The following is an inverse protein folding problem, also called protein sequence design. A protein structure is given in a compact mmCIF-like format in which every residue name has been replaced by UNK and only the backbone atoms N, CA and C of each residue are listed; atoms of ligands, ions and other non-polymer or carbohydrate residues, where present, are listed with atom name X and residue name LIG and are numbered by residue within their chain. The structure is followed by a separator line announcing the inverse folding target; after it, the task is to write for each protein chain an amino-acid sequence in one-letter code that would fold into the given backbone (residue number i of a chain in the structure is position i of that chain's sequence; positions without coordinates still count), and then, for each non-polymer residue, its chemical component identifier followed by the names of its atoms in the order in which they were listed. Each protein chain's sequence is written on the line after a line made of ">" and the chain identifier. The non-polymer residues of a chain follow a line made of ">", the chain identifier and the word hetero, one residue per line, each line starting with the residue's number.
data_IF_992075338458
#
_entry.id   IF_992075338458
#
_cell.length_a   1.000
_cell.length_b   1.000
_cell.length_c   1.000
_cell.angle_alpha   90.00
_cell.angle_beta   90.00
_cell.angle_gamma   90.00
#
_symmetry.space_group_name_H-M   'P 1'
#
loop_
_entity.id
_entity.type
_entity.pdbx_description
1 polymer ?
#
# COMPACT_ATOMS: atom_id res chain seq x y z
N UNK A 1 27.06 35.24 -34.67
CA UNK A 1 26.80 34.38 -33.12
C UNK A 1 25.40 34.37 -32.75
N UNK A 2 24.68 33.39 -33.21
CA UNK A 2 23.71 32.82 -33.05
C UNK A 2 23.51 30.91 -32.68
N UNK A 3 23.49 30.84 -31.55
CA UNK A 3 23.65 29.44 -30.65
C UNK A 3 23.43 30.01 -29.41
N UNK A 4 22.73 28.44 -29.24
CA UNK A 4 22.22 28.80 -27.37
C UNK A 4 20.81 29.72 -27.76
N UNK A 5 19.67 29.06 -27.98
CA UNK A 5 18.25 28.77 -27.39
C UNK A 5 17.25 27.62 -27.52
N UNK A 6 18.14 26.25 -27.18
CA UNK A 6 17.36 25.15 -27.39
C UNK A 6 18.43 24.06 -25.88
N UNK A 7 18.51 24.57 -25.15
CA UNK A 7 18.52 23.97 -23.75
C UNK A 7 18.33 24.23 -22.61
N UNK A 8 16.75 24.58 -22.37
CA UNK A 8 16.15 24.79 -20.90
C UNK A 8 14.73 23.86 -21.18
N UNK A 9 14.25 23.01 -21.46
CA UNK A 9 12.93 22.31 -21.40
C UNK A 9 13.01 20.94 -21.32
N UNK A 10 14.28 20.07 -21.69
CA UNK A 10 14.41 18.89 -21.28
C UNK A 10 15.04 18.57 -19.91
N UNK A 11 15.26 19.62 -19.13
CA UNK A 11 15.42 19.38 -17.85
C UNK A 11 14.62 19.26 -16.53
N UNK A 12 13.05 19.68 -16.79
CA UNK A 12 12.19 19.90 -15.70
C UNK A 12 11.37 18.88 -16.24
N UNK A 13 11.38 18.21 -17.16
CA UNK A 13 10.72 16.42 -17.55
C UNK A 13 11.35 15.50 -16.71
N UNK A 14 12.63 15.10 -16.43
CA UNK A 14 13.22 14.06 -16.16
C UNK A 14 13.06 14.05 -14.30
N UNK A 15 13.28 15.47 -14.13
CA UNK A 15 12.92 15.65 -12.28
C UNK A 15 11.83 15.08 -11.79
N UNK A 16 10.66 14.92 -12.32
CA UNK A 16 9.23 14.75 -12.26
C UNK A 16 8.95 12.85 -12.41
N UNK A 17 10.15 12.39 -12.98
CA UNK A 17 9.69 10.93 -13.17
C UNK A 17 10.53 10.31 -11.76
N UNK A 18 11.76 10.87 -11.32
CA UNK A 18 12.43 10.02 -9.94
C UNK A 18 11.82 10.61 -8.94
N UNK A 19 10.76 11.81 -8.96
CA UNK A 19 10.01 11.83 -7.43
C UNK A 19 8.95 10.80 -7.42
N UNK A 20 8.61 9.97 -8.41
CA UNK A 20 7.33 8.82 -8.01
C UNK A 20 8.15 7.84 -8.08
N UNK A 21 8.69 7.43 -8.89
CA UNK A 21 9.49 6.42 -9.02
C UNK A 21 9.59 5.49 -7.91
N UNK A 22 10.12 5.96 -6.80
CA UNK A 22 10.85 5.34 -5.55
C UNK A 22 9.39 5.01 -4.56
N UNK A 23 8.18 5.71 -4.84
CA UNK A 23 7.23 5.01 -3.90
C UNK A 23 6.50 3.94 -4.87
N UNK A 24 6.93 4.28 -5.92
CA UNK A 24 5.76 3.02 -6.94
C UNK A 24 6.37 2.04 -6.72
N UNK A 25 7.74 1.78 -6.70
CA UNK A 25 8.61 0.45 -5.99
C UNK A 25 7.58 0.17 -4.78
N UNK A 26 7.96 0.93 -4.03
CA UNK A 26 7.67 0.72 -2.72
C UNK A 26 6.01 -0.15 -2.60
N UNK A 27 4.64 0.58 -3.29
CA UNK A 27 3.84 0.20 -3.95
C UNK A 27 3.68 -1.36 -4.72
N UNK A 28 4.54 -1.85 -5.56
CA UNK A 28 4.74 -2.66 -5.62
C UNK A 28 5.20 -4.10 -5.43
N UNK A 29 5.72 -3.33 -4.05
CA UNK A 29 6.58 -4.51 -2.92
C UNK A 29 5.41 -4.89 -1.81
N UNK A 30 4.61 -4.26 -1.63
CA UNK A 30 3.30 -4.41 -0.86
C UNK A 30 2.65 -5.35 -1.69
N UNK A 31 2.25 -4.97 -2.64
CA UNK A 31 1.39 -6.11 -3.36
C UNK A 31 1.92 -7.65 -3.50
N UNK A 32 3.64 -7.60 -3.49
CA UNK A 32 4.55 -8.69 -3.83
C UNK A 32 4.17 -9.56 -2.25
N UNK A 33 4.48 -8.64 -1.58
CA UNK A 33 3.80 -9.64 -0.22
C UNK A 33 3.12 -10.13 0.20
N UNK A 34 1.17 -9.31 -0.14
CA UNK A 34 0.27 -9.72 -0.36
C UNK A 34 0.47 -11.38 -0.80
N UNK A 35 1.21 -11.30 -2.13
CA UNK A 35 0.91 -12.67 -2.91
C UNK A 35 1.65 -13.77 -2.22
N UNK A 36 3.02 -13.22 -1.37
CA UNK A 36 3.56 -14.20 -0.50
C UNK A 36 3.34 -14.74 0.80
N UNK A 37 2.33 -13.65 1.47
CA UNK A 37 1.20 -14.38 2.50
C UNK A 37 0.41 -15.00 2.43
N UNK A 38 -0.20 -14.78 1.06
CA UNK A 38 -1.34 -15.67 0.62
C UNK A 38 -0.93 -17.18 0.40
N UNK A 39 -0.04 -17.14 -0.28
CA UNK A 39 0.88 -18.36 -0.46
C UNK A 39 1.20 -19.24 0.64
N UNK A 40 1.98 -18.46 1.36
CA UNK A 40 2.74 -19.07 2.96
C UNK A 40 1.13 -19.55 3.93
N UNK A 41 0.72 -18.95 3.81
CA UNK A 41 -0.97 -18.95 4.57
C UNK A 41 -1.78 -20.48 3.57
N UNK A 42 -1.50 -20.46 2.74
CA UNK A 42 -1.77 -21.81 2.15
C UNK A 42 -3.34 -22.03 1.61
N UNK A 43 -3.79 -20.37 1.11
CA UNK A 43 -4.73 -20.10 0.94
C UNK A 43 -4.98 -20.32 -0.67
N UNK A 44 -6.02 -20.79 -1.31
CA UNK A 44 -6.35 -20.87 -2.68
C UNK A 44 -6.51 -19.76 -3.33
N UNK A 45 -5.66 -20.05 -5.25
CA UNK A 45 -6.37 -18.61 -5.56
C UNK A 45 -5.54 -17.44 -5.33
N UNK A 46 -4.59 -17.68 -5.22
CA UNK A 46 -3.14 -16.41 -4.84
C UNK A 46 -2.82 -15.80 -5.60
N UNK A 47 -3.13 -16.05 -7.28
CA UNK A 47 -2.59 -15.06 -8.38
C UNK A 47 -3.76 -14.69 -8.74
N UNK A 48 -5.12 -14.32 -8.34
CA UNK A 48 -6.11 -13.71 -8.27
C UNK A 48 -6.46 -12.50 -7.31
N UNK A 49 -6.11 -13.29 -6.19
CA UNK A 49 -6.34 -12.18 -5.04
C UNK A 49 -5.20 -10.90 -5.14
N UNK A 50 -3.94 -11.55 -5.58
CA UNK A 50 -2.87 -10.29 -5.87
C UNK A 50 -2.68 -9.68 -7.03
N UNK A 51 -3.89 -9.83 -8.13
CA UNK A 51 -4.16 -9.33 -8.70
C UNK A 51 -5.00 -8.37 -8.36
N UNK A 52 -6.12 -8.64 -7.49
CA UNK A 52 -7.21 -8.04 -7.24
C UNK A 52 -6.48 -6.78 -6.15
N UNK A 53 -5.46 -6.67 -5.53
CA UNK A 53 -4.92 -6.30 -4.35
C UNK A 53 -4.09 -5.17 -5.41
N UNK A 54 -3.37 -5.64 -6.27
CA UNK A 54 -2.60 -4.91 -7.45
C UNK A 54 -3.48 -4.10 -8.13
N UNK A 55 -5.27 -4.36 -8.53
CA UNK A 55 -5.76 -2.61 -9.33
C UNK A 55 -6.28 -2.24 -8.16
N UNK A 56 -6.67 -2.72 -6.78
CA UNK A 56 -6.82 -1.69 -5.82
C UNK A 56 -5.86 -0.76 -5.57
N UNK A 57 -4.17 -1.21 -5.75
CA UNK A 57 -3.39 0.02 -5.31
C UNK A 57 -3.07 0.93 -6.74
N UNK A 58 -3.53 -0.08 -8.13
CA UNK A 58 -3.52 0.69 -9.16
C UNK A 58 -4.47 2.34 -8.85
N UNK A 59 -5.27 2.39 -8.40
CA UNK A 59 -6.44 3.06 -8.54
C UNK A 59 -6.07 3.98 -7.72
N UNK A 60 -5.48 4.28 -6.94
CA UNK A 60 -4.77 4.87 -5.98
C UNK A 60 -3.75 5.62 -5.66
N UNK A 61 -2.49 4.69 -6.88
CA UNK A 61 -1.04 4.93 -6.10
C UNK A 61 -0.73 6.57 -6.63
N UNK A 62 -1.39 7.14 -7.43
CA UNK A 62 -1.13 8.25 -7.78
C UNK A 62 -1.66 9.65 -6.73
N UNK A 63 -2.61 9.02 -6.31
CA UNK A 63 -3.26 10.18 -5.32
C UNK A 63 -2.34 10.62 -3.34
N UNK A 64 -1.89 9.17 -3.66
CA UNK A 64 -0.87 9.24 -2.45
C UNK A 64 0.38 8.48 -2.42
N UNK A 65 1.41 8.94 -3.26
CA UNK A 65 2.57 7.24 -3.94
C UNK A 65 3.44 7.30 -2.54
N UNK A 66 3.58 8.91 -1.62
CA UNK A 66 4.50 8.19 -0.65
C UNK A 66 3.99 7.61 0.26
N UNK A 67 2.84 8.09 0.84
CA UNK A 67 1.99 7.49 1.97
C UNK A 67 2.05 6.20 1.95
N UNK A 68 1.04 5.59 0.48
CA UNK A 68 1.01 4.23 0.38
C UNK A 68 2.36 3.67 0.08
N UNK A 69 3.26 4.05 -0.34
CA UNK A 69 4.87 3.23 -0.46
C UNK A 69 5.23 2.83 0.97
N UNK A 70 5.12 4.19 1.79
CA UNK A 70 6.00 3.94 2.98
C UNK A 70 5.37 3.24 4.04
N UNK A 71 4.44 3.27 4.03
CA UNK A 71 3.43 2.25 4.99
C UNK A 71 4.32 0.50 4.92
N UNK A 72 5.06 -0.11 3.83
CA UNK A 72 6.12 -0.92 3.72
C UNK A 72 6.76 -1.24 4.70
N UNK A 73 7.38 0.20 5.27
CA UNK A 73 8.38 -0.13 6.07
C UNK A 73 8.18 -0.07 7.59
N UNK A 74 7.01 0.26 8.37
CA UNK A 74 6.18 -0.06 9.31
C UNK A 74 5.92 -1.21 9.47
N UNK A 75 4.39 -1.78 7.59
CA UNK A 75 4.50 -3.54 8.24
C UNK A 75 5.29 -4.34 8.39
N UNK A 76 6.55 -3.98 7.61
CA UNK A 76 7.77 -4.84 7.95
C UNK A 76 8.26 -4.97 9.71
N UNK A 77 8.40 -4.02 9.89
CA UNK A 77 8.73 -2.95 11.20
C UNK A 77 7.71 -3.69 12.78
N UNK A 78 6.28 -3.80 11.89
CA UNK A 78 5.36 -4.23 12.72
C UNK A 78 5.21 -5.81 12.89
N UNK A 79 5.88 -6.63 11.91
CA UNK A 79 6.14 -7.81 11.79
C UNK A 79 7.42 -8.46 11.82
N UNK A 80 7.45 -8.92 12.84
CA UNK A 80 8.99 -9.35 13.54
C UNK A 80 9.14 -10.83 12.70
N UNK A 81 8.13 -11.22 12.25
CA UNK A 81 8.38 -12.73 11.77
C UNK A 81 9.03 -12.58 10.16
N UNK A 82 8.37 -11.45 9.62
CA UNK A 82 9.02 -10.96 8.65
C UNK A 82 10.87 -10.45 8.43
N UNK A 83 10.80 -9.85 9.43
CA UNK A 83 11.96 -9.65 9.38
C UNK A 83 13.38 -10.50 9.74
N UNK A 84 13.12 -11.74 10.78
CA UNK A 84 13.59 -12.76 11.45
C UNK A 84 13.49 -14.26 10.76
N UNK A 85 12.32 -14.44 9.87
CA UNK A 85 12.02 -15.80 9.77
C UNK A 85 11.36 -15.54 7.97
N UNK A 86 11.26 -14.43 7.44
CA UNK A 86 10.50 -13.94 5.80
C UNK A 86 9.18 -14.82 5.92
N UNK A 87 8.85 -14.90 6.82
CA UNK A 87 7.11 -15.40 7.27
C UNK A 87 6.15 -14.37 7.42
N UNK A 88 5.23 -14.30 6.11
CA UNK A 88 4.44 -12.98 6.21
C UNK A 88 3.22 -13.91 5.81
N UNK A 89 2.98 -15.06 6.95
CA UNK A 89 1.39 -15.78 7.50
C UNK A 89 0.75 -14.77 7.99
N UNK A 90 1.22 -14.08 9.13
CA UNK A 90 0.33 -12.82 9.74
C UNK A 90 0.80 -11.46 9.47
N UNK A 91 1.14 -11.33 8.03
CA UNK A 91 1.06 -10.42 7.38
C UNK A 91 -0.19 -8.77 7.21
N UNK A 92 -1.68 -9.71 7.34
CA UNK A 92 -2.64 -8.97 7.47
C UNK A 92 -2.86 -8.82 8.61
N UNK A 93 -2.52 -9.45 9.42
CA UNK A 93 -3.24 -9.39 10.91
C UNK A 93 -2.55 -8.50 11.85
N UNK A 94 -0.76 -8.38 11.41
CA UNK A 94 0.14 -7.31 12.26
C UNK A 94 0.13 -6.10 11.59
N UNK A 95 -0.50 -6.17 10.48
CA UNK A 95 -1.03 -5.11 9.68
C UNK A 95 -1.90 -4.20 10.52
N UNK A 96 -3.00 -4.83 10.66
CA UNK A 96 -4.03 -4.60 11.22
C UNK A 96 -3.68 -4.15 12.35
N UNK A 97 -2.81 -5.26 13.61
CA UNK A 97 -3.09 -4.26 14.87
C UNK A 97 -2.12 -2.94 15.23
N UNK A 98 -1.21 -2.91 14.42
CA UNK A 98 -0.67 -1.55 13.74
C UNK A 98 -1.69 -0.50 13.66
N UNK A 99 -3.21 -0.10 13.14
CA UNK A 99 -3.78 0.73 13.51
C UNK A 99 -4.55 0.88 15.02
N UNK A 100 -4.52 1.86 15.24
CA UNK A 100 -5.34 2.53 16.45
C UNK A 100 -6.64 2.45 16.28
N UNK A 101 -7.34 0.96 16.69
CA UNK A 101 -8.46 0.72 16.95
C UNK A 101 -9.84 2.23 17.28
N UNK A 102 -8.69 2.74 18.65
CA UNK A 102 -9.53 3.85 19.60
C UNK A 102 -9.72 5.77 18.69
N UNK A 103 -9.10 5.80 17.27
CA UNK A 103 -8.33 6.65 17.14
C UNK A 103 -9.80 7.18 16.18
N UNK A 104 -10.58 8.33 16.77
CA UNK A 104 -11.75 8.75 15.89
C UNK A 104 -11.21 10.44 15.50
N UNK A 105 -10.57 10.62 15.61
CA UNK A 105 -9.91 12.08 15.07
C UNK A 105 -9.12 11.90 13.65
N UNK A 106 -9.40 12.51 12.49
CA UNK A 106 -8.73 13.12 11.34
C UNK A 106 -7.37 12.87 11.35
N UNK A 107 -7.11 13.37 12.31
CA UNK A 107 -5.25 13.55 12.38
C UNK A 107 -4.98 12.25 12.44
N UNK A 108 -5.02 11.17 11.83
CA UNK A 108 -4.50 9.95 11.46
C UNK A 108 -3.03 10.63 10.70
N UNK A 109 -2.30 9.59 11.42
CA UNK A 109 -0.59 9.75 10.61
C UNK A 109 -0.65 9.76 8.90
N UNK A 110 -0.21 9.78 8.36
CA UNK A 110 0.26 9.57 6.91
C UNK A 110 0.89 8.21 6.84
N UNK A 111 1.07 7.40 7.26
CA UNK A 111 1.65 6.15 7.89
C UNK A 111 0.05 5.55 8.37
N UNK A 112 -0.60 5.36 9.07
CA UNK A 112 -1.49 4.97 9.48
C UNK A 112 -2.60 4.94 7.82
N UNK A 113 -2.92 5.41 7.39
CA UNK A 113 -3.36 5.66 6.15
C UNK A 113 -2.68 4.31 4.90
N UNK A 114 -1.68 4.67 4.35
CA UNK A 114 -1.35 3.46 3.96
C UNK A 114 -1.52 1.76 4.40
N UNK A 115 -1.34 1.88 5.79
CA UNK A 115 -1.63 0.65 6.92
C UNK A 115 -2.93 0.13 6.47
N UNK A 116 -3.51 1.05 6.75
CA UNK A 116 -5.54 0.63 6.83
C UNK A 116 -5.94 0.95 5.44
N UNK A 117 -4.72 1.14 4.16
CA UNK A 117 -5.38 0.90 2.58
C UNK A 117 -5.16 -0.50 2.37
N UNK A 118 -4.06 -1.21 2.94
CA UNK A 118 -3.53 -2.50 3.10
C UNK A 118 -4.44 -3.48 3.40
N UNK A 119 -5.11 -2.93 4.74
CA UNK A 119 -6.48 -3.78 4.93
C UNK A 119 -7.81 -3.52 4.59
N UNK A 120 -7.65 -2.48 4.02
CA UNK A 120 -9.01 -2.27 2.57
C UNK A 120 -8.82 -2.68 1.58
N UNK A 121 -7.70 -3.01 0.66
CA UNK A 121 -7.36 -3.84 -0.40
C UNK A 121 -7.33 -5.16 -0.06
N UNK A 122 -7.23 -6.22 0.85
CA UNK A 122 -7.25 -7.06 1.98
C UNK A 122 -8.60 -7.08 1.76
N UNK A 123 -9.10 -6.74 2.35
CA UNK A 123 -10.86 -7.00 2.83
C UNK A 123 -12.14 -6.78 1.56
N UNK A 124 -11.54 -6.20 0.41
CA UNK A 124 -11.95 -5.71 -1.10
C UNK A 124 -11.92 -7.04 -1.83
N UNK A 125 -10.76 -7.97 -1.83
CA UNK A 125 -10.26 -9.12 -2.00
C UNK A 125 -10.45 -10.40 -1.10
N UNK A 126 -10.88 -10.51 -0.17
CA UNK A 126 -10.37 -11.54 0.71
C UNK A 126 -11.31 -12.81 0.75
N UNK A 127 -12.56 -12.21 0.20
CA UNK A 127 -13.71 -13.36 -0.80
C UNK A 127 -12.98 -14.21 -1.48
N UNK A 128 -12.11 -13.70 -2.46
CA UNK A 128 -11.31 -15.14 -3.72
C UNK A 128 -10.83 -15.88 -2.79
N UNK A 129 -10.38 -15.82 -1.84
CA UNK A 129 -9.34 -16.41 -0.63
C UNK A 129 -10.05 -17.30 0.25
N UNK A 130 -11.44 -16.58 0.68
CA UNK A 130 -11.99 -17.16 1.95
C UNK A 130 -11.35 -16.49 3.34
N UNK A 131 -10.51 -15.87 3.19
CA UNK A 131 -10.13 -14.85 4.33
C UNK A 131 -10.80 -14.13 4.88
N UNK A 132 -10.86 -14.09 6.42
CA UNK A 132 -11.46 -13.32 7.02
C UNK A 132 -11.22 -11.46 6.84
N UNK A 133 -11.89 -10.93 6.98
CA UNK A 133 -11.72 -9.31 6.71
C UNK A 133 -11.80 -8.68 8.24
N UNK A 134 -11.03 -6.92 8.32
CA UNK A 134 -10.66 -6.70 9.34
C UNK A 134 -11.95 -5.38 9.54
N UNK A 135 -11.97 -4.88 10.72
CA UNK A 135 -12.88 -3.88 10.59
C UNK A 135 -11.96 -2.55 10.42
N UNK A 136 -12.12 -1.60 9.65
CA UNK A 136 -11.51 -0.58 9.51
C UNK A 136 -12.33 0.74 9.33
N UNK A 137 -13.45 0.51 9.61
CA UNK A 137 -14.40 1.84 9.48
C UNK A 137 -13.92 2.84 9.85
N UNK A 138 -13.11 3.25 11.37
CA UNK A 138 -12.66 4.67 11.63
C UNK A 138 -11.69 5.09 10.96
N UNK A 139 -11.48 4.23 10.45
CA UNK A 139 -9.99 4.56 8.68
C UNK A 139 -10.78 5.33 7.74
N UNK A 140 -12.17 4.83 7.22
CA UNK A 140 -13.24 4.77 6.13
C UNK A 140 -13.07 6.16 5.75
N UNK A 141 -13.44 7.18 6.68
CA UNK A 141 -13.37 8.62 6.45
C UNK A 141 -12.29 8.89 5.60
N UNK A 142 -11.13 9.10 6.46
CA UNK A 142 -9.73 9.80 5.90
C UNK A 142 -9.05 8.72 4.32
N UNK A 143 -9.58 7.67 4.51
CA UNK A 143 -9.74 6.55 2.87
C UNK A 143 -10.36 7.27 1.99
N UNK A 144 -11.58 7.49 2.24
CA UNK A 144 -12.44 8.28 1.26
C UNK A 144 -11.76 9.91 0.86
N UNK A 145 -11.47 10.62 1.92
CA UNK A 145 -10.90 12.42 1.68
C UNK A 145 -9.75 11.55 1.03
N UNK A 146 -8.77 11.21 1.45
CA UNK A 146 -7.16 11.84 0.95
C UNK A 146 -7.02 10.18 -0.66
N UNK A 147 -8.12 9.33 -0.87
CA UNK A 147 -7.70 8.03 -1.66
C UNK A 147 -8.99 8.20 -2.71
N UNK A 148 -9.99 8.30 -2.34
CA UNK A 148 -11.55 8.31 -3.01
C UNK A 148 -11.93 7.13 -3.24
N UNK A 149 -11.88 6.19 -2.60
CA UNK A 149 -12.21 4.55 -1.96
C UNK A 149 -14.23 4.91 -1.84
N UNK A 150 -14.35 4.07 -1.92
CA UNK A 150 -16.03 4.23 -1.69
C UNK A 150 -16.66 3.15 -0.63
#
# INVERSE_FOLDING_TARGET
>A
MKKFKIITLSSILLTSGCKNYVPYSYVDHIVSMTGIYCTQSGFPKCEDYRSCVSENYERVKSKAPMQLGMARIIIIQGSPNIVEKNDYTDLIKNSYNLLDHKQTNIKVSSLNMGVSYLIYAHNACASITGDKTYNIDSYMPLLREKLGVK
#
